data_IF_505212464085
#
_entry.id   IF_505212464085
#
_cell.length_a   1.000
_cell.length_b   1.000
_cell.length_c   1.000
_cell.angle_alpha   90.00
_cell.angle_beta   90.00
_cell.angle_gamma   90.00
#
_symmetry.space_group_name_H-M   'P 1'
#
loop_
_entity.id
_entity.type
_entity.pdbx_description
1 polymer ?
#
# COMPACT_ATOMS: atom_id res chain seq x y z
N UNK A 1 -29.35 17.64 52.30
CA UNK A 1 -28.49 18.47 52.74
C UNK A 1 -27.38 18.02 51.85
N UNK A 2 -27.12 18.92 51.46
CA UNK A 2 -25.84 18.01 50.26
C UNK A 2 -24.55 17.94 50.77
N UNK A 3 -23.59 17.74 51.38
CA UNK A 3 -22.02 17.86 51.55
C UNK A 3 -21.27 17.25 50.81
N UNK A 4 -20.58 19.08 50.82
CA UNK A 4 -19.31 19.00 49.54
C UNK A 4 -17.88 17.97 49.80
N UNK A 5 -18.00 17.39 48.81
CA UNK A 5 -16.98 16.39 48.96
C UNK A 5 -15.87 16.58 49.65
N UNK A 6 -15.21 16.25 50.06
CA UNK A 6 -13.58 16.68 51.22
C UNK A 6 -12.65 17.11 50.26
N UNK A 7 -12.24 17.85 50.84
CA UNK A 7 -10.87 18.30 49.74
C UNK A 7 -10.29 17.35 49.28
N UNK A 8 -9.54 16.29 50.18
CA UNK A 8 -8.36 15.11 49.77
C UNK A 8 -9.43 14.48 48.60
N UNK A 9 -10.88 14.31 48.43
CA UNK A 9 -11.56 13.66 47.19
C UNK A 9 -11.47 14.51 46.01
N UNK A 10 -11.26 16.00 46.26
CA UNK A 10 -11.36 16.54 44.78
C UNK A 10 -9.95 16.83 44.26
N UNK A 11 -8.97 16.67 44.88
CA UNK A 11 -7.79 16.52 44.81
C UNK A 11 -7.49 15.36 44.26
N UNK A 12 -7.91 13.95 44.69
CA UNK A 12 -7.62 13.04 44.01
C UNK A 12 -8.35 13.14 42.89
N UNK A 13 -9.29 13.56 42.67
CA UNK A 13 -10.38 13.71 41.24
C UNK A 13 -9.56 14.41 40.31
N UNK A 14 -9.11 15.81 40.99
CA UNK A 14 -7.99 16.57 39.85
C UNK A 14 -6.55 15.73 39.46
N UNK A 15 -6.50 14.84 39.86
CA UNK A 15 -5.05 14.19 39.84
C UNK A 15 -5.25 13.02 38.59
N UNK A 16 -6.44 12.36 38.61
CA UNK A 16 -7.06 11.16 38.14
C UNK A 16 -7.62 12.10 36.38
N UNK A 17 -7.67 13.11 36.41
CA UNK A 17 -7.77 13.66 35.17
C UNK A 17 -6.80 14.27 34.82
N UNK A 18 -5.65 14.40 35.76
CA UNK A 18 -4.19 14.67 35.05
C UNK A 18 -3.35 14.09 34.44
N UNK A 19 -3.69 12.45 35.05
CA UNK A 19 -2.94 11.21 34.58
C UNK A 19 -3.86 10.96 33.33
N UNK A 20 -5.59 10.81 32.89
CA UNK A 20 -6.14 10.33 31.84
C UNK A 20 -5.70 11.03 30.89
N UNK A 21 -5.87 12.72 31.24
CA UNK A 21 -5.28 13.50 29.75
C UNK A 21 -3.91 13.45 29.37
N UNK A 22 -3.09 12.80 30.13
CA UNK A 22 -1.63 12.79 29.71
C UNK A 22 -1.26 11.52 28.87
N UNK A 23 -2.19 10.26 29.66
CA UNK A 23 -1.92 9.36 28.47
C UNK A 23 -2.45 9.61 27.32
N UNK A 24 -3.96 9.95 27.10
CA UNK A 24 -4.33 10.24 25.52
C UNK A 24 -3.25 11.26 24.67
N UNK A 25 -2.85 12.26 25.50
CA UNK A 25 -1.49 12.25 24.47
C UNK A 25 -0.29 11.98 24.09
N UNK A 26 -0.39 9.84 24.75
CA UNK A 26 0.86 9.19 23.83
C UNK A 26 -0.01 8.01 22.90
N UNK A 27 -1.14 8.45 22.86
CA UNK A 27 -1.77 8.14 21.45
C UNK A 27 -1.77 8.61 20.30
N UNK A 28 -0.85 9.23 19.71
CA UNK A 28 -0.23 9.99 18.53
C UNK A 28 0.00 8.69 17.72
N UNK A 29 -0.84 7.85 17.22
CA UNK A 29 -0.27 7.56 16.28
C UNK A 29 0.21 7.91 15.03
N UNK A 30 1.68 7.84 15.20
CA UNK A 30 2.79 8.46 14.08
C UNK A 30 2.03 7.96 12.39
N UNK A 31 1.72 9.11 12.28
CA UNK A 31 1.47 8.80 10.49
C UNK A 31 2.84 8.30 10.12
N UNK A 32 2.94 6.72 9.86
CA UNK A 32 3.82 6.36 9.02
C UNK A 32 3.52 6.23 7.19
N UNK A 33 3.91 7.33 6.39
CA UNK A 33 2.86 7.23 5.21
C UNK A 33 3.08 6.43 4.72
N UNK A 34 2.64 6.25 3.07
CA UNK A 34 2.90 5.10 2.08
C UNK A 34 4.33 5.30 1.55
N UNK A 35 5.47 4.50 1.77
CA UNK A 35 6.18 4.71 1.41
C UNK A 35 6.64 3.77 0.17
N UNK A 36 7.16 3.85 -1.06
CA UNK A 36 7.57 3.01 -2.19
C UNK A 36 9.24 2.67 -1.96
N UNK A 37 9.45 1.60 -1.93
CA UNK A 37 10.66 1.15 -1.15
C UNK A 37 12.02 0.81 -2.69
N UNK A 38 11.23 0.05 -3.76
CA UNK A 38 11.69 -0.37 -4.76
C UNK A 38 10.97 -0.42 -5.41
N UNK A 39 11.57 -0.14 -6.89
CA UNK A 39 10.52 -0.28 -7.90
C UNK A 39 11.58 -0.86 -9.01
N UNK A 40 11.76 -2.66 -9.32
CA UNK A 40 12.50 -2.76 -10.32
C UNK A 40 11.99 -3.05 -11.38
N UNK A 41 12.03 -2.73 -12.59
CA UNK A 41 11.86 -2.92 -14.02
C UNK A 41 13.09 -3.46 -14.99
N UNK A 42 13.19 -4.39 -15.05
CA UNK A 42 15.01 -5.10 -15.89
C UNK A 42 15.49 -4.21 -17.13
N UNK A 43 16.01 -3.76 -17.31
CA UNK A 43 16.87 -3.44 -18.52
C UNK A 43 18.02 -3.75 -18.69
N UNK A 44 18.65 -4.16 -20.04
CA UNK A 44 17.46 -3.98 -21.80
C UNK A 44 16.66 -5.90 -21.21
N UNK A 45 15.75 -5.42 -21.63
CA UNK A 45 14.48 -6.21 -21.83
C UNK A 45 14.81 -6.78 -23.39
N UNK A 46 14.83 -8.46 -23.42
CA UNK A 46 14.90 -8.95 -24.67
C UNK A 46 13.89 -9.23 -25.00
N UNK A 47 13.38 -8.90 -26.69
CA UNK A 47 11.74 -9.59 -27.15
C UNK A 47 11.49 -11.31 -27.00
N UNK A 48 10.89 -11.22 -26.25
CA UNK A 48 10.41 -12.76 -25.85
C UNK A 48 11.13 -12.87 -24.18
N UNK A 49 11.58 -12.63 -23.91
CA UNK A 49 11.91 -12.81 -22.47
C UNK A 49 10.95 -12.59 -21.40
N UNK A 50 10.90 -13.16 -20.81
CA UNK A 50 9.81 -12.69 -19.20
C UNK A 50 10.22 -12.46 -18.32
N UNK A 51 9.99 -11.35 -17.74
CA UNK A 51 10.84 -10.15 -16.86
C UNK A 51 9.80 -10.39 -15.51
N UNK A 52 10.15 -10.49 -14.39
CA UNK A 52 9.16 -9.44 -12.92
C UNK A 52 9.76 -8.57 -12.76
N UNK A 53 8.77 -7.32 -13.06
CA UNK A 53 8.14 -6.72 -12.49
C UNK A 53 7.99 -6.38 -11.00
N UNK A 54 8.51 -5.43 -9.80
CA UNK A 54 8.50 -5.94 -8.34
C UNK A 54 8.56 -3.99 -8.25
N UNK A 55 7.09 -4.24 -7.29
CA UNK A 55 7.12 -3.20 -6.54
C UNK A 55 7.10 -3.21 -4.76
N UNK A 56 7.96 -3.02 -4.39
CA UNK A 56 8.03 -3.05 -2.50
C UNK A 56 7.48 -1.54 -2.01
N UNK A 57 6.63 -1.85 -1.36
CA UNK A 57 5.99 -0.80 -0.88
C UNK A 57 5.89 -0.99 1.01
N UNK A 58 5.49 0.44 2.14
CA UNK A 58 5.26 -0.03 3.16
C UNK A 58 4.47 1.18 3.63
N UNK A 59 3.47 0.57 3.98
CA UNK A 59 1.56 1.24 3.94
C UNK A 59 1.58 1.97 5.38
N UNK A 60 2.41 1.43 6.38
CA UNK A 60 2.91 2.07 7.69
C UNK A 60 0.94 1.68 8.35
N UNK A 61 0.15 2.95 8.67
CA UNK A 61 -1.06 3.04 8.87
C UNK A 61 -2.06 2.83 8.06
N UNK A 62 -1.71 2.75 6.96
CA UNK A 62 -2.55 2.82 5.90
C UNK A 62 -2.69 1.61 5.21
N UNK A 63 -4.08 1.70 4.90
CA UNK A 63 -5.02 0.52 3.96
C UNK A 63 -4.31 0.03 2.54
N UNK A 64 -3.47 -0.57 1.81
CA UNK A 64 -3.58 -1.02 0.34
C UNK A 64 -5.11 -0.68 -0.61
N UNK A 65 -5.09 0.60 -0.88
CA UNK A 65 -5.94 0.68 -1.95
C UNK A 65 -6.23 0.50 -3.37
N UNK A 66 -4.98 0.15 -4.01
CA UNK A 66 -4.19 -0.78 -5.36
C UNK A 66 -2.97 -0.47 -5.29
N UNK A 67 -2.67 -1.52 -6.22
CA UNK A 67 -1.45 -1.64 -7.23
C UNK A 67 -1.88 -1.66 -8.71
N UNK A 68 -0.92 -0.80 -9.58
CA UNK A 68 -1.17 -0.83 -10.64
C UNK A 68 -0.01 -0.32 -11.37
N UNK A 69 0.30 -1.10 -12.71
CA UNK A 69 1.05 -0.98 -13.72
C UNK A 69 0.90 -0.47 -15.16
N UNK A 70 1.41 -0.06 -15.53
CA UNK A 70 1.25 1.12 -16.72
C UNK A 70 2.92 0.56 -18.02
N UNK A 71 2.22 0.74 -19.31
CA UNK A 71 3.12 0.74 -20.37
C UNK A 71 2.39 1.52 -21.11
N UNK A 72 3.89 3.32 -21.04
CA UNK A 72 3.20 4.04 -21.74
C UNK A 72 2.20 4.79 -20.68
N UNK A 73 1.10 5.25 -21.64
CA UNK A 73 0.28 5.70 -21.18
C UNK A 73 -1.27 4.92 -21.26
N UNK A 74 -0.53 3.80 -21.03
CA UNK A 74 -2.13 2.56 -21.02
C UNK A 74 -1.83 1.72 -19.39
N UNK A 75 -2.98 1.02 -18.95
CA UNK A 75 -2.90 0.23 -17.75
C UNK A 75 -2.94 -1.18 -18.65
N UNK A 76 -2.18 -1.94 -17.71
CA UNK A 76 -2.03 -3.88 -18.38
C UNK A 76 -2.33 -4.49 -17.35
N UNK A 77 -2.17 -3.88 -15.84
CA UNK A 77 -2.43 -4.80 -14.56
C UNK A 77 -2.59 -3.88 -13.17
N UNK A 78 -3.69 -4.32 -12.34
CA UNK A 78 -4.17 -3.73 -11.36
C UNK A 78 -4.24 -4.80 -10.51
N UNK A 79 -4.16 -4.38 -9.37
CA UNK A 79 -4.49 -5.28 -8.21
C UNK A 79 -5.07 -4.47 -7.25
N UNK A 80 -6.76 -4.89 -6.49
CA UNK A 80 -7.01 -4.55 -5.59
C UNK A 80 -7.59 -5.33 -4.54
N UNK A 81 -7.27 -5.35 -3.53
CA UNK A 81 -7.44 -6.51 -2.38
C UNK A 81 -8.96 -7.00 -1.84
N UNK A 82 -9.75 -6.02 -1.94
CA UNK A 82 -10.96 -4.99 -1.89
C UNK A 82 -12.08 -5.82 -3.13
N UNK A 83 -11.34 -6.08 -4.12
CA UNK A 83 -12.11 -6.27 -5.08
C UNK A 83 -12.48 -7.81 -5.79
N UNK A 84 -13.44 -8.54 -5.84
CA UNK A 84 -13.55 -9.87 -6.65
C UNK A 84 -13.72 -9.85 -8.26
N UNK A 85 -12.92 -10.16 -8.63
CA UNK A 85 -11.65 -10.78 -8.56
C UNK A 85 -10.84 -9.46 -7.99
N UNK A 86 -9.19 -9.86 -7.63
CA UNK A 86 -8.90 -9.32 -6.74
C UNK A 86 -7.70 -8.55 -7.76
N UNK A 87 -7.50 -9.35 -8.91
CA UNK A 87 -6.61 -8.79 -10.01
C UNK A 87 -7.01 -8.54 -11.37
N UNK A 88 -6.86 -7.60 -12.12
CA UNK A 88 -7.67 -7.70 -13.35
C UNK A 88 -6.34 -7.26 -14.54
N UNK A 89 -6.48 -7.35 -15.47
CA UNK A 89 -5.16 -7.42 -16.66
C UNK A 89 -6.05 -6.59 -17.87
N UNK A 90 -4.94 -5.44 -18.49
CA UNK A 90 -5.85 -4.97 -19.37
C UNK A 90 -4.54 -5.18 -20.65
N UNK A 91 -5.44 -5.56 -21.61
CA UNK A 91 -4.65 -5.64 -22.82
C UNK A 91 -3.89 -4.47 -23.88
N UNK A 92 -2.20 -4.37 -23.61
CA UNK A 92 -1.60 -3.82 -24.17
C UNK A 92 -0.80 -4.30 -25.32
N UNK A 93 -0.56 -3.59 -26.45
CA UNK A 93 0.36 -3.72 -27.70
C UNK A 93 1.81 -4.31 -26.92
N UNK A 94 2.27 -5.51 -27.37
CA UNK A 94 3.91 -6.12 -26.44
C UNK A 94 3.77 -6.20 -25.32
N UNK A 95 2.55 -6.57 -24.72
CA UNK A 95 2.71 -7.19 -23.29
C UNK A 95 1.89 -8.16 -23.25
N UNK A 96 2.57 -9.15 -22.72
CA UNK A 96 1.88 -10.90 -22.17
C UNK A 96 1.82 -10.52 -20.51
N UNK A 97 1.10 -10.90 -19.70
CA UNK A 97 0.68 -10.95 -18.10
C UNK A 97 0.66 -11.98 -17.70
N UNK A 98 1.80 -12.91 -17.40
CA UNK A 98 1.26 -14.64 -17.13
C UNK A 98 0.62 -14.68 -15.93
N UNK A 99 -0.95 -15.17 -16.19
CA UNK A 99 -1.70 -15.16 -14.79
C UNK A 99 -1.89 -16.29 -14.07
N UNK A 100 -0.45 -17.18 -14.69
CA UNK A 100 -0.66 -19.10 -14.00
C UNK A 100 0.36 -18.35 -12.64
N UNK A 101 1.31 -17.44 -12.57
CA UNK A 101 2.21 -17.33 -11.90
C UNK A 101 1.72 -16.34 -10.53
N UNK A 102 0.15 -15.53 -11.07
CA UNK A 102 0.16 -14.28 -9.83
C UNK A 102 -0.51 -15.11 -8.61
N UNK A 103 -1.31 -16.21 -8.67
CA UNK A 103 -1.86 -16.81 -7.81
C UNK A 103 -1.27 -16.76 -6.48
N UNK A 104 0.55 -17.19 -6.70
CA UNK A 104 1.22 -17.65 -5.63
C UNK A 104 1.80 -16.20 -5.10
N UNK A 105 2.14 -15.24 -5.83
CA UNK A 105 3.15 -14.15 -5.37
C UNK A 105 2.26 -12.56 -5.13
N UNK A 106 1.23 -12.32 -4.98
CA UNK A 106 0.65 -11.12 -5.33
C UNK A 106 0.94 -10.39 -4.27
N UNK A 107 1.19 -10.68 -2.65
CA UNK A 107 1.29 -10.40 -1.65
C UNK A 107 2.34 -8.36 -1.84
N UNK A 108 3.23 -8.71 -2.83
CA UNK A 108 4.21 -7.39 -2.91
C UNK A 108 4.23 -7.02 -4.46
N UNK A 109 3.10 -7.01 -5.02
CA UNK A 109 3.21 -6.40 -6.33
C UNK A 109 3.92 -6.87 -7.25
N UNK A 110 4.38 -8.23 -7.56
CA UNK A 110 5.50 -9.18 -7.85
C UNK A 110 4.46 -9.36 -9.30
N UNK A 111 5.05 -9.00 -10.68
CA UNK A 111 3.85 -9.28 -11.99
C UNK A 111 5.13 -10.22 -13.51
N UNK A 112 4.53 -10.98 -13.40
CA UNK A 112 5.36 -11.55 -14.52
C UNK A 112 4.99 -11.10 -15.75
N UNK A 113 5.78 -10.43 -16.62
CA UNK A 113 5.38 -9.85 -17.94
C UNK A 113 6.46 -10.12 -19.24
N UNK A 114 5.91 -10.13 -20.84
CA UNK A 114 6.51 -10.71 -21.59
C UNK A 114 6.65 -9.88 -22.38
N UNK A 115 7.43 -9.89 -23.64
CA UNK A 115 7.40 -9.46 -25.07
C UNK A 115 7.05 -7.65 -25.01
N UNK A 116 8.21 -6.93 -24.40
CA UNK A 116 8.38 -5.44 -24.42
C UNK A 116 8.42 -4.97 -25.57
N UNK A 117 7.95 -4.05 -25.94
CA UNK A 117 8.31 -3.19 -27.63
C UNK A 117 9.92 -2.54 -26.70
N UNK A 118 10.48 -2.32 -27.83
CA UNK A 118 11.88 -1.35 -27.92
C UNK A 118 11.55 -0.02 -27.18
N UNK A 119 11.89 0.66 -26.44
CA UNK A 119 11.73 2.01 -25.73
C UNK A 119 10.22 2.03 -25.33
N UNK A 120 9.59 1.35 -24.87
CA UNK A 120 8.23 1.39 -23.94
C UNK A 120 8.85 1.66 -22.66
N UNK A 121 8.08 2.95 -21.94
CA UNK A 121 8.49 3.06 -20.74
C UNK A 121 6.78 2.45 -19.44
N UNK A 122 7.71 1.91 -18.80
CA UNK A 122 7.17 1.06 -17.88
C UNK A 122 7.09 1.70 -16.32
N UNK A 123 6.02 2.14 -15.64
CA UNK A 123 5.43 2.49 -14.40
C UNK A 123 4.81 1.96 -14.00
N UNK A 124 5.53 1.58 -12.15
CA UNK A 124 4.26 1.37 -11.40
C UNK A 124 3.48 2.52 -10.18
N UNK A 125 2.37 2.31 -9.80
CA UNK A 125 2.04 2.72 -8.97
C UNK A 125 1.13 2.15 -7.74
N UNK A 126 1.72 2.99 -6.41
CA UNK A 126 1.09 2.23 -5.18
C UNK A 126 0.00 3.51 -4.47
N UNK A 127 -1.53 2.91 -4.33
CA UNK A 127 -2.04 3.90 -3.85
C UNK A 127 -2.97 3.13 -2.46
N UNK A 128 -3.28 3.90 -1.84
CA UNK A 128 -3.45 3.58 0.37
C UNK A 128 -4.76 4.30 0.18
N UNK A 129 -5.53 4.04 0.82
CA UNK A 129 -6.62 4.40 1.33
C UNK A 129 -6.50 5.05 3.24
N UNK A 130 -6.47 6.28 2.89
CA UNK A 130 -6.31 7.09 4.29
C UNK A 130 -7.87 7.63 4.68
#
# INVERSE_FOLDING_TARGET
MITDPPITAQLIENLLFLLISSLAAFSVCSPYPLKINLLHIPTPVVAGESVMLKCRYELGNETLYSVKWYKNMGEFFRYVPASDPPFKTFRQVGIDVDRTRLSLRTKAGLEFVRNFSKNSVIRGKVSSKV
#
